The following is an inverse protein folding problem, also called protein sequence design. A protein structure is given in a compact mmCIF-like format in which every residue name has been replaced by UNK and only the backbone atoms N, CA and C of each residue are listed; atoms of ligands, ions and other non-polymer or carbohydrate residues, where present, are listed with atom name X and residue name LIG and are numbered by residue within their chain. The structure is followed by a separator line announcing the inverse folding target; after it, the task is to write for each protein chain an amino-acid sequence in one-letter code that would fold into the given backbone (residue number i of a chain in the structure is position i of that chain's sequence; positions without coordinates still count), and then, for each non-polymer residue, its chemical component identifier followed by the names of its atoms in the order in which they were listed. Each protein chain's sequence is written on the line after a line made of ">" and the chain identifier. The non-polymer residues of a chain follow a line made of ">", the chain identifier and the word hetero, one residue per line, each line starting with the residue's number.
data_IF_875014275570
#
_entry.id   IF_875014275570
#
_cell.length_a   1.000
_cell.length_b   1.000
_cell.length_c   1.000
_cell.angle_alpha   90.00
_cell.angle_beta   90.00
_cell.angle_gamma   90.00
#
_symmetry.space_group_name_H-M   'P 1'
#
loop_
_entity.id
_entity.type
_entity.pdbx_description
1 polymer ?
#
# COMPACT_ATOMS: atom_id res chain seq x y z
N UNK A 1 -44.82 -6.59 77.20
CA UNK A 1 -43.42 -6.11 76.37
C UNK A 1 -42.84 -6.02 74.93
N UNK A 2 -42.17 -5.15 74.59
CA UNK A 2 -41.85 -4.13 73.29
C UNK A 2 -41.32 -5.14 72.22
N UNK A 3 -41.58 -5.82 71.14
CA UNK A 3 -41.14 -6.67 70.17
C UNK A 3 -41.19 -5.75 68.85
N UNK A 4 -39.74 -5.11 68.31
CA UNK A 4 -39.49 -4.65 68.03
C UNK A 4 -39.23 -5.23 66.51
N UNK A 5 -40.10 -4.83 65.32
CA UNK A 5 -39.57 -5.42 64.08
C UNK A 5 -38.54 -4.65 63.29
N UNK A 6 -37.29 -5.34 62.61
CA UNK A 6 -36.73 -5.12 62.06
C UNK A 6 -37.04 -5.21 60.72
N UNK A 7 -37.56 -3.86 59.43
CA UNK A 7 -37.43 -4.46 58.14
C UNK A 7 -36.34 -4.26 57.78
N UNK A 8 -35.38 -4.89 57.39
CA UNK A 8 -34.57 -4.91 56.69
C UNK A 8 -35.24 -4.83 54.95
N UNK A 9 -34.89 -3.59 53.95
CA UNK A 9 -34.99 -3.06 53.24
C UNK A 9 -34.06 -3.34 52.24
N UNK A 10 -33.90 -4.45 51.59
CA UNK A 10 -33.07 -4.97 50.56
C UNK A 10 -33.29 -4.41 49.18
N UNK A 11 -32.12 -3.12 49.21
CA UNK A 11 -32.26 -2.39 48.06
C UNK A 11 -31.29 -3.32 47.08
N UNK A 12 -32.18 -3.74 45.78
CA UNK A 12 -31.89 -4.64 44.67
C UNK A 12 -31.00 -3.36 44.22
N UNK A 13 -29.87 -3.57 44.20
CA UNK A 13 -29.21 -2.26 42.91
C UNK A 13 -29.22 -3.20 41.46
N UNK A 14 -30.29 -2.43 40.59
CA UNK A 14 -30.48 -3.03 39.40
C UNK A 14 -29.57 -2.93 38.74
N UNK A 15 -28.32 -3.30 38.54
CA UNK A 15 -27.01 -3.27 37.58
C UNK A 15 -27.64 -3.19 36.25
N UNK A 16 -27.84 -2.32 35.46
CA UNK A 16 -28.11 -1.73 33.64
C UNK A 16 -26.98 -2.46 32.93
N UNK A 17 -26.75 -4.05 33.29
CA UNK A 17 -25.59 -4.45 32.01
C UNK A 17 -25.76 -3.77 30.34
N UNK A 18 -25.47 -2.95 30.13
CA UNK A 18 -25.27 -2.61 28.86
C UNK A 18 -24.88 -3.75 28.11
N UNK A 19 -25.97 -4.05 27.49
CA UNK A 19 -26.15 -4.93 26.28
C UNK A 19 -25.22 -4.48 25.33
N UNK A 20 -23.90 -5.29 25.00
CA UNK A 20 -23.11 -4.99 24.01
C UNK A 20 -23.23 -5.30 22.92
N UNK A 21 -23.89 -3.42 21.85
CA UNK A 21 -24.90 -3.52 20.48
C UNK A 21 -23.65 -4.14 19.68
N UNK A 22 -24.20 -5.76 19.14
CA UNK A 22 -23.61 -6.69 18.68
C UNK A 22 -23.58 -6.40 17.09
N UNK A 23 -24.91 -5.05 16.74
CA UNK A 23 -25.09 -4.52 15.38
C UNK A 23 -24.18 -4.25 14.85
N UNK A 24 -22.89 -3.54 15.48
CA UNK A 24 -21.80 -2.90 14.88
C UNK A 24 -20.75 -3.58 14.88
N UNK A 25 -20.78 -4.81 15.40
CA UNK A 25 -19.31 -5.78 14.92
C UNK A 25 -19.01 -6.79 13.26
N UNK A 26 -18.12 -6.02 13.62
CA UNK A 26 -17.23 -6.21 11.81
C UNK A 26 -17.02 -7.61 11.51
N UNK A 27 -16.98 -8.53 12.39
CA UNK A 27 -16.40 -9.54 12.47
C UNK A 27 -17.56 -10.28 12.09
N UNK A 28 -18.70 -10.64 12.91
CA UNK A 28 -19.98 -11.17 12.59
C UNK A 28 -20.54 -10.58 11.69
N UNK A 29 -20.39 -9.10 11.52
CA UNK A 29 -20.83 -8.72 10.22
C UNK A 29 -20.45 -9.19 8.82
N UNK A 30 -19.18 -9.59 9.03
CA UNK A 30 -18.55 -10.09 7.74
C UNK A 30 -18.60 -11.69 7.51
N UNK A 31 -18.92 -12.35 8.78
CA UNK A 31 -19.07 -13.67 8.89
C UNK A 31 -20.20 -14.35 8.36
N UNK A 32 -21.69 -13.40 8.51
CA UNK A 32 -22.94 -13.21 8.18
C UNK A 32 -23.17 -12.82 6.44
N UNK A 33 -22.25 -11.82 5.99
CA UNK A 33 -22.25 -11.24 4.64
C UNK A 33 -20.86 -11.62 3.52
N UNK A 34 -20.31 -11.68 3.71
CA UNK A 34 -18.77 -12.20 3.16
C UNK A 34 -18.27 -13.56 3.17
N UNK A 35 -18.36 -14.11 4.36
CA UNK A 35 -17.19 -15.08 4.39
C UNK A 35 -17.70 -16.66 3.27
N UNK A 36 -18.77 -16.87 2.96
CA UNK A 36 -19.64 -17.53 2.34
C UNK A 36 -18.71 -17.74 1.25
N UNK A 37 -18.01 -16.77 0.13
CA UNK A 37 -17.19 -16.41 -0.92
C UNK A 37 -16.04 -16.27 -0.72
N UNK A 38 -15.55 -15.10 0.76
CA UNK A 38 -14.28 -14.50 0.74
C UNK A 38 -13.33 -15.29 2.13
N UNK A 39 -14.29 -16.30 2.18
CA UNK A 39 -13.54 -17.09 3.82
C UNK A 39 -13.71 -16.44 4.71
N UNK A 40 -14.02 -17.11 6.20
CA UNK A 40 -13.37 -16.52 7.31
C UNK A 40 -11.89 -16.22 8.32
N UNK A 41 -11.21 -17.00 6.92
CA UNK A 41 -9.61 -15.91 7.73
C UNK A 41 -9.17 -14.74 6.25
N UNK A 42 -10.25 -14.55 5.85
CA UNK A 42 -10.33 -13.47 4.39
C UNK A 42 -9.60 -13.91 2.98
N UNK A 43 -8.97 -15.46 3.20
CA UNK A 43 -9.03 -15.92 1.72
C UNK A 43 -10.47 -16.92 1.14
N UNK A 44 -9.89 -16.90 0.01
CA UNK A 44 -11.64 -17.35 -0.51
C UNK A 44 -11.82 -18.99 -0.55
N UNK A 45 -13.09 -19.18 -0.23
CA UNK A 45 -13.68 -20.33 -0.60
C UNK A 45 -13.64 -20.99 -1.74
N UNK A 46 -13.20 -22.50 -1.76
CA UNK A 46 -13.54 -22.68 -2.96
C UNK A 46 -15.12 -22.59 -3.81
N UNK A 47 -15.89 -22.30 -3.42
CA UNK A 47 -16.87 -21.45 -3.81
C UNK A 47 -16.49 -19.57 -4.77
N UNK A 48 -15.55 -19.35 -3.81
CA UNK A 48 -15.29 -18.11 -4.16
C UNK A 48 -14.49 -17.93 -5.39
N UNK A 49 -13.54 -19.17 -4.97
CA UNK A 49 -12.54 -19.46 -6.08
C UNK A 49 -13.31 -19.96 -7.53
N UNK A 50 -14.12 -20.36 -8.15
CA UNK A 50 -15.15 -21.12 -9.11
C UNK A 50 -15.98 -20.06 -9.28
N UNK A 51 -16.23 -19.15 -8.89
CA UNK A 51 -16.89 -17.36 -9.45
C UNK A 51 -16.25 -17.05 -10.43
N UNK A 52 -17.71 -16.75 -11.34
CA UNK A 52 -17.15 -16.19 -12.85
C UNK A 52 -17.95 -15.17 -13.06
N UNK A 53 -17.26 -14.34 -13.62
CA UNK A 53 -15.64 -14.31 -14.45
C UNK A 53 -14.75 -14.06 -13.53
N UNK A 54 -14.78 -13.80 -12.57
CA UNK A 54 -13.49 -13.65 -11.36
C UNK A 54 -14.06 -14.25 -9.90
N UNK A 55 -12.86 -15.18 -9.48
CA UNK A 55 -12.90 -15.30 -8.03
C UNK A 55 -13.40 -14.37 -7.13
N UNK A 56 -13.72 -14.47 -6.08
CA UNK A 56 -13.22 -13.66 -5.21
C UNK A 56 -12.21 -12.92 -4.56
N UNK A 57 -12.29 -11.91 -4.26
CA UNK A 57 -10.88 -11.64 -3.73
C UNK A 57 -10.09 -12.11 -2.59
N UNK A 58 -9.38 -12.29 -2.67
CA UNK A 58 -8.35 -12.49 -1.21
C UNK A 58 -8.05 -11.15 -0.60
N UNK A 59 -9.17 -11.36 0.58
CA UNK A 59 -8.47 -10.23 1.23
C UNK A 59 -7.54 -9.52 2.60
N UNK A 60 -6.76 -10.74 2.50
CA UNK A 60 -5.79 -10.94 2.60
C UNK A 60 -4.72 -10.27 2.14
N UNK A 61 -4.24 -10.96 1.24
CA UNK A 61 -3.20 -10.30 -0.08
C UNK A 61 -3.60 -8.59 -0.60
N UNK A 62 -5.01 -8.22 -1.17
CA UNK A 62 -5.51 -7.19 -1.28
C UNK A 62 -6.20 -5.83 -0.74
N UNK A 63 -6.84 -6.36 0.31
CA UNK A 63 -7.25 -5.58 1.57
C UNK A 63 -6.35 -4.13 1.89
N UNK A 64 -4.91 -4.14 2.27
CA UNK A 64 -4.13 -3.22 2.56
C UNK A 64 -4.04 -2.43 1.25
N UNK A 65 -3.53 -3.17 0.18
CA UNK A 65 -4.18 -1.98 -0.89
C UNK A 65 -4.44 -1.30 -1.21
N UNK A 66 -5.94 -1.61 -0.81
CA UNK A 66 -7.27 -0.42 -1.21
C UNK A 66 -7.40 0.17 -0.75
N UNK A 67 -7.40 1.54 -0.79
CA UNK A 67 -8.46 2.54 -0.26
C UNK A 67 -9.45 2.48 0.34
N UNK A 68 -10.04 2.81 1.73
CA UNK A 68 -11.14 2.63 2.42
C UNK A 68 -12.46 2.97 1.62
N UNK A 69 -12.47 4.16 0.71
CA UNK A 69 -13.42 4.51 -0.05
C UNK A 69 -13.93 3.60 -0.95
N UNK A 70 -12.72 3.06 -1.73
CA UNK A 70 -12.68 1.97 -3.13
C UNK A 70 -13.56 1.26 -2.04
N UNK A 71 -13.04 0.34 -1.15
CA UNK A 71 -14.00 -0.54 -0.12
C UNK A 71 -15.08 -0.36 0.06
N UNK A 72 -15.60 1.04 0.59
CA UNK A 72 -16.77 1.06 0.86
C UNK A 72 -18.13 1.39 -0.53
N UNK A 73 -16.96 1.70 -1.35
CA UNK A 73 -17.87 2.14 -2.79
C UNK A 73 -18.25 0.01 -3.26
N UNK A 74 -17.07 -0.38 -3.31
CA UNK A 74 -17.12 -1.76 -3.94
C UNK A 74 -18.60 -2.71 -3.13
N UNK A 75 -18.83 -2.67 -1.54
CA UNK A 75 -19.65 -3.48 -1.00
C UNK A 75 -21.06 -2.80 -0.31
N UNK A 76 -20.74 -1.10 -0.74
CA UNK A 76 -21.73 -0.68 -0.71
C UNK A 76 -22.52 -0.97 -2.24
N UNK A 77 -22.15 -1.09 -3.48
CA UNK A 77 -22.63 -0.88 -4.57
C UNK A 77 -22.68 -2.28 -5.36
N UNK A 78 -21.30 -3.00 -5.35
CA UNK A 78 -21.10 -4.43 -6.04
C UNK A 78 -20.04 -3.90 -7.04
N UNK A 79 -20.01 -4.99 -7.67
CA UNK A 79 -19.47 -4.80 -8.74
C UNK A 79 -19.96 -5.74 -9.79
N UNK A 80 -20.46 -4.69 -10.87
CA UNK A 80 -21.45 -4.75 -11.73
C UNK A 80 -20.84 -6.38 -12.83
N UNK A 81 -21.58 -7.12 -13.31
CA UNK A 81 -20.73 -8.46 -14.16
C UNK A 81 -20.35 -9.28 -13.22
N UNK A 82 -20.21 -9.55 -11.81
CA UNK A 82 -19.48 -10.38 -10.73
C UNK A 82 -20.94 -10.90 -9.56
N UNK A 83 -20.29 -11.78 -9.15
CA UNK A 83 -21.33 -12.10 -7.92
C UNK A 83 -20.94 -11.19 -6.51
N UNK A 84 -19.74 -10.59 -7.23
CA UNK A 84 -20.17 -9.31 -5.70
C UNK A 84 -21.69 -8.28 -5.93
N UNK A 85 -22.53 -8.93 -5.08
CA UNK A 85 -23.95 -7.92 -4.98
C UNK A 85 -23.36 -6.91 -3.88
N UNK A 86 -24.31 -6.07 -4.49
CA UNK A 86 -24.66 -4.61 -3.75
C UNK A 86 -25.46 -4.87 -2.19
N UNK A 87 -24.14 -4.40 -0.95
CA UNK A 87 -24.99 -4.29 0.16
C UNK A 87 -25.70 -3.96 1.03
N UNK A 88 -25.34 -2.46 0.17
CA UNK A 88 -25.99 -0.72 0.55
C UNK A 88 -28.17 -1.33 1.33
N UNK A 89 -28.47 -2.28 0.80
CA UNK A 89 -29.56 -3.22 1.59
C UNK A 89 -29.77 -4.26 2.05
N UNK A 90 -28.70 -4.29 2.71
CA UNK A 90 -28.45 -5.01 3.96
C UNK A 90 -27.63 -4.59 4.95
N UNK A 91 -26.99 -3.99 4.70
CA UNK A 91 -26.20 -3.33 5.80
C UNK A 91 -26.36 -1.82 5.50
N UNK A 92 -26.44 -0.80 6.64
CA UNK A 92 -26.30 0.55 6.85
C UNK A 92 -24.74 0.82 6.16
N UNK A 93 -24.60 2.51 6.22
CA UNK A 93 -23.23 2.77 6.11
C UNK A 93 -22.13 2.50 7.34
N UNK A 94 -22.84 2.61 8.67
CA UNK A 94 -22.01 2.01 9.70
C UNK A 94 -21.20 0.81 9.87
N UNK A 95 -22.51 0.01 9.60
CA UNK A 95 -22.11 -1.57 9.63
C UNK A 95 -21.36 -1.54 8.23
N UNK A 96 -21.15 -1.53 7.61
CA UNK A 96 -19.82 -1.11 6.19
C UNK A 96 -18.60 -1.16 6.63
N UNK A 97 -19.20 0.12 7.29
CA UNK A 97 -17.56 0.73 8.24
C UNK A 97 -16.98 -0.37 8.88
N UNK A 98 -17.71 -0.93 9.90
CA UNK A 98 -17.18 -2.20 10.56
C UNK A 98 -16.63 -3.09 10.05
N UNK A 99 -17.32 -3.09 8.92
CA UNK A 99 -17.20 -4.93 7.96
C UNK A 99 -14.96 -4.03 7.57
N UNK A 100 -15.17 -3.04 7.13
CA UNK A 100 -13.77 -2.47 6.67
C UNK A 100 -12.66 -2.71 7.48
N UNK A 101 -13.28 -1.71 8.68
CA UNK A 101 -12.33 -2.58 9.72
C UNK A 101 -11.85 -3.90 10.14
N UNK A 102 -12.82 -4.43 10.14
CA UNK A 102 -12.47 -5.86 10.32
C UNK A 102 -11.24 -6.63 8.96
N UNK A 103 -12.07 -6.58 7.40
CA UNK A 103 -11.23 -6.88 6.51
C UNK A 103 -9.42 -5.87 6.56
N UNK A 104 -9.82 -5.19 7.30
CA UNK A 104 -8.17 -4.45 7.21
C UNK A 104 -7.37 -5.06 8.29
N UNK A 105 -8.29 -5.85 8.88
CA UNK A 105 -7.39 -6.32 9.90
C UNK A 105 -6.39 -8.00 9.31
N UNK A 106 -6.92 -8.11 8.59
CA UNK A 106 -6.20 -9.29 7.61
C UNK A 106 -4.94 -8.68 7.43
N UNK A 107 -3.78 -10.13 7.53
CA UNK A 107 -2.36 -9.99 7.20
C UNK A 107 -2.27 -10.97 6.13
N UNK A 108 -1.50 -10.26 5.55
CA UNK A 108 -0.58 -11.15 4.04
C UNK A 108 0.89 -10.76 4.36
N UNK A 109 2.01 -12.11 4.23
CA UNK A 109 2.94 -11.25 4.44
C UNK A 109 3.82 -11.76 2.85
N UNK A 110 3.62 -10.50 1.93
CA UNK A 110 4.24 -11.27 0.57
C UNK A 110 5.82 -12.14 0.09
N UNK A 111 4.99 -12.78 -0.74
CA UNK A 111 6.60 -13.55 -0.85
C UNK A 111 7.45 -13.26 -2.16
N UNK A 112 8.76 -12.14 -1.56
CA UNK A 112 9.21 -11.77 -2.51
C UNK A 112 10.04 -12.28 -3.83
N UNK A 113 10.20 -14.18 -3.52
CA UNK A 113 10.71 -14.66 -4.24
C UNK A 113 9.61 -15.16 -5.85
N UNK A 114 8.15 -15.47 -4.88
CA UNK A 114 7.41 -15.85 -5.70
C UNK A 114 6.92 -14.52 -6.86
N UNK A 115 6.53 -12.96 -6.10
CA UNK A 115 6.92 -11.89 -6.75
C UNK A 115 8.15 -11.78 -7.27
N UNK A 116 9.38 -12.24 -7.48
CA UNK A 116 10.33 -12.10 -8.87
C UNK A 116 10.22 -13.22 -9.72
N UNK A 117 9.75 -14.49 -9.76
CA UNK A 117 9.33 -14.97 -10.75
C UNK A 117 8.15 -14.59 -11.56
N UNK A 118 7.27 -14.46 -11.08
CA UNK A 118 5.81 -13.81 -12.05
C UNK A 118 6.46 -12.66 -12.54
N UNK A 119 7.46 -11.58 -12.14
CA UNK A 119 8.20 -10.53 -12.20
C UNK A 119 8.75 -10.95 -14.17
N UNK A 120 9.65 -11.65 -13.43
CA UNK A 120 10.56 -12.59 -15.05
C UNK A 120 9.52 -13.34 -15.53
N UNK A 121 8.01 -13.75 -15.28
CA UNK A 121 7.44 -14.32 -16.12
C UNK A 121 6.47 -13.66 -17.17
N UNK A 122 6.09 -12.62 -16.55
CA UNK A 122 5.17 -11.68 -17.39
C UNK A 122 5.62 -10.18 -17.51
N UNK A 123 6.32 -9.74 -17.25
CA UNK A 123 6.45 -7.91 -16.85
C UNK A 123 7.93 -7.69 -17.62
N UNK A 124 8.99 -9.07 -17.74
CA UNK A 124 10.37 -8.61 -18.05
C UNK A 124 10.08 -7.92 -19.39
N UNK A 125 9.93 -8.64 -20.50
CA UNK A 125 9.35 -8.44 -21.65
C UNK A 125 9.04 -7.02 -22.03
N UNK A 126 8.40 -5.94 -21.24
CA UNK A 126 8.51 -4.28 -21.36
C UNK A 126 9.52 -4.03 -20.12
N UNK A 127 9.69 -4.48 -19.09
CA UNK A 127 9.91 -3.93 -17.84
C UNK A 127 11.57 -4.15 -17.80
N UNK A 128 12.32 -5.01 -18.38
CA UNK A 128 13.73 -4.78 -18.06
C UNK A 128 13.75 -6.72 -16.88
N UNK A 129 14.65 -7.14 -17.31
CA UNK A 129 15.04 -8.55 -16.52
C UNK A 129 14.95 -7.96 -14.75
N UNK A 130 15.88 -6.58 -14.85
CA UNK A 130 15.84 -5.74 -13.55
C UNK A 130 15.09 -4.58 -13.13
N UNK A 131 13.86 -4.52 -13.97
CA UNK A 131 13.09 -3.64 -14.02
C UNK A 131 14.08 -2.51 -14.33
N UNK A 132 14.99 -2.45 -15.06
CA UNK A 132 15.25 -1.43 -16.16
C UNK A 132 14.61 -1.36 -17.69
N UNK A 133 13.97 -0.40 -17.52
CA UNK A 133 12.81 -0.67 -19.36
C UNK A 133 14.42 -0.01 -20.23
N UNK A 134 14.79 -1.17 -20.89
CA UNK A 134 15.47 -0.74 -22.09
C UNK A 134 14.95 -0.52 -23.49
N UNK A 135 13.18 -1.02 -23.34
CA UNK A 135 12.62 -1.57 -24.77
C UNK A 135 12.58 0.02 -25.12
N UNK A 136 12.32 0.35 -26.67
CA UNK A 136 11.62 0.68 -27.48
C UNK A 136 10.33 1.03 -27.53
N UNK A 137 9.31 0.28 -26.83
CA UNK A 137 7.64 0.37 -26.38
C UNK A 137 7.27 1.46 -25.31
N UNK A 138 8.00 1.94 -24.92
CA UNK A 138 7.44 3.32 -24.21
C UNK A 138 7.24 2.81 -22.40
N UNK A 139 7.59 1.48 -22.33
CA UNK A 139 7.52 1.27 -20.67
C UNK A 139 8.38 2.29 -19.81
N UNK A 140 7.92 1.96 -18.48
CA UNK A 140 9.15 3.09 -17.72
C UNK A 140 9.81 2.16 -16.86
N UNK A 141 11.27 2.88 -16.69
CA UNK A 141 11.64 2.38 -15.86
C UNK A 141 10.88 2.10 -14.39
N UNK A 142 11.08 0.84 -13.74
CA UNK A 142 10.16 0.53 -12.61
C UNK A 142 11.31 0.42 -11.05
N UNK A 143 12.64 0.76 -11.37
CA UNK A 143 13.90 0.49 -10.37
C UNK A 143 13.65 2.21 -9.61
N UNK A 144 12.84 3.21 -10.75
CA UNK A 144 12.91 4.48 -10.19
C UNK A 144 11.00 4.76 -10.16
N UNK A 145 10.26 3.82 -9.74
CA UNK A 145 8.93 4.58 -10.24
C UNK A 145 8.77 5.57 -8.65
N UNK A 146 7.86 6.50 -9.34
CA UNK A 146 7.38 7.13 -8.30
C UNK A 146 6.06 7.12 -7.52
N UNK A 147 5.37 5.64 -7.69
CA UNK A 147 4.58 5.02 -7.40
C UNK A 147 4.70 4.70 -5.78
N UNK A 148 3.59 5.02 -4.93
CA UNK A 148 3.70 3.67 -4.06
C UNK A 148 3.18 2.43 -3.91
N UNK A 149 3.06 1.69 -3.05
CA UNK A 149 2.57 0.14 -3.29
C UNK A 149 1.33 0.42 -3.48
N UNK A 150 0.36 0.78 -3.11
CA UNK A 150 -1.17 1.24 -3.12
C UNK A 150 -1.07 1.20 -4.87
N UNK A 151 -0.26 2.30 -5.12
CA UNK A 151 -0.82 2.62 -6.73
C UNK A 151 0.09 1.61 -8.03
N UNK A 152 1.14 0.70 -7.17
CA UNK A 152 1.71 -0.19 -8.01
C UNK A 152 0.33 -1.09 -8.32
N UNK A 153 -0.17 -1.94 -7.17
CA UNK A 153 -1.21 -2.34 -7.02
C UNK A 153 -2.16 -2.30 -7.78
N UNK A 154 -2.73 -0.95 -7.87
CA UNK A 154 -4.05 -0.15 -9.02
C UNK A 154 -3.73 -0.16 -10.27
N UNK A 155 -2.22 -0.32 -10.67
CA UNK A 155 -1.57 0.00 -11.55
C UNK A 155 -1.76 -1.52 -12.54
N UNK A 156 -1.39 -2.98 -11.98
CA UNK A 156 -1.43 -4.00 -11.64
C UNK A 156 -2.94 -4.37 -12.21
N UNK A 157 -3.77 -4.32 -10.86
CA UNK A 157 -5.22 -4.29 -11.10
C UNK A 157 -6.37 -3.87 -12.25
N UNK A 158 -5.72 -3.02 -12.62
CA UNK A 158 -6.82 -2.02 -13.57
C UNK A 158 -5.97 -1.59 -14.82
N UNK A 159 -4.52 -1.56 -14.90
CA UNK A 159 -4.12 -1.30 -16.08
C UNK A 159 -3.89 0.39 -16.21
N UNK A 160 -3.40 1.18 -17.34
CA UNK A 160 -3.19 2.11 -17.28
C UNK A 160 -3.37 2.42 -18.65
N UNK A 161 -4.75 3.39 -19.07
CA UNK A 161 -5.29 3.77 -20.84
C UNK A 161 -4.50 4.34 -21.34
N UNK A 162 -4.73 3.83 -22.28
CA UNK A 162 -3.56 4.27 -23.55
C UNK A 162 -2.72 3.90 -23.45
N UNK A 163 -2.18 2.73 -22.87
CA UNK A 163 -0.89 2.01 -22.92
C UNK A 163 -0.88 0.53 -23.23
N UNK A 164 0.38 0.03 -23.56
CA UNK A 164 0.61 -1.14 -23.11
C UNK A 164 0.56 -1.97 -22.11
N UNK A 165 0.22 -1.36 -21.06
CA UNK A 165 0.22 -1.61 -19.52
C UNK A 165 -1.39 -1.78 -19.89
N UNK A 166 -1.52 -3.27 -19.68
CA UNK A 166 -3.24 -3.08 -19.70
C UNK A 166 -3.55 -4.31 -18.34
N UNK A 167 -4.65 -4.03 -18.17
CA UNK A 167 -5.05 -5.17 -17.11
C UNK A 167 -5.83 -6.93 -17.53
N UNK A 168 -5.22 -7.59 -18.30
CA UNK A 168 -5.49 -8.73 -18.33
C UNK A 168 -5.75 -9.75 -17.02
N UNK A 169 -6.79 -8.78 -16.05
CA UNK A 169 -7.24 -9.48 -14.51
C UNK A 169 -7.74 -10.47 -13.88
N UNK A 170 -7.16 -11.72 -14.80
CA UNK A 170 -7.09 -13.00 -14.47
C UNK A 170 -5.97 -13.46 -14.41
N UNK A 171 -4.36 -12.75 -15.20
CA UNK A 171 -3.59 -14.06 -15.11
C UNK A 171 -2.79 -14.19 -14.34
N UNK A 172 -3.28 -12.77 -13.36
CA UNK A 172 -2.50 -12.70 -11.86
C UNK A 172 -3.60 -13.22 -10.76
N UNK A 173 -3.47 -13.65 -9.84
CA UNK A 173 -3.75 -14.07 -8.29
C UNK A 173 -3.39 -12.50 -7.81
N UNK A 174 -4.52 -12.81 -6.10
CA UNK A 174 -4.40 -11.57 -5.60
C UNK A 174 -3.52 -11.71 -4.68
N UNK A 175 -2.50 -12.81 -4.36
CA UNK A 175 -1.36 -13.07 -3.66
C UNK A 175 -0.14 -12.54 -4.75
N UNK A 176 -0.18 -13.16 -6.05
CA UNK A 176 0.58 -12.74 -7.02
C UNK A 176 0.76 -11.18 -7.22
N UNK A 177 -0.57 -10.24 -7.32
CA UNK A 177 -0.23 -9.06 -7.71
C UNK A 177 0.18 -8.14 -6.06
N UNK A 178 0.02 -8.82 -4.89
CA UNK A 178 0.75 -8.65 -3.91
C UNK A 178 2.24 -8.84 -3.54
N UNK A 179 2.77 -9.84 -4.21
CA UNK A 179 4.17 -10.40 -4.11
C UNK A 179 5.17 -9.92 -5.39
N UNK A 180 4.22 -9.82 -6.27
CA UNK A 180 4.82 -8.79 -7.79
C UNK A 180 4.79 -7.48 -7.29
N UNK A 181 3.76 -6.91 -6.42
CA UNK A 181 3.79 -5.24 -6.17
C UNK A 181 4.83 -5.20 -4.79
N UNK A 182 5.22 -5.89 -4.40
CA UNK A 182 6.21 -5.87 -3.00
C UNK A 182 7.50 -6.05 -4.03
N UNK A 183 7.82 -7.20 -4.74
CA UNK A 183 8.90 -6.93 -5.40
C UNK A 183 9.54 -5.85 -6.20
N UNK A 184 8.79 -5.25 -7.04
CA UNK A 184 8.70 -3.84 -7.54
C UNK A 184 8.94 -3.06 -6.64
N UNK A 185 8.44 -3.13 -5.66
CA UNK A 185 8.35 -1.44 -4.94
C UNK A 185 9.95 -1.81 -3.98
N UNK A 186 10.58 -2.88 -3.85
CA UNK A 186 11.62 -3.41 -3.64
C UNK A 186 12.76 -2.80 -4.35
N UNK A 187 12.58 -3.04 -5.69
CA UNK A 187 13.50 -2.72 -6.66
C UNK A 187 14.07 -1.47 -6.66
N UNK A 188 13.71 -0.60 -6.04
CA UNK A 188 13.94 1.04 -5.47
C UNK A 188 15.76 0.92 -4.89
N UNK A 189 15.33 -0.10 -4.07
CA UNK A 189 16.55 -0.50 -3.45
C UNK A 189 18.22 -1.03 -3.91
N UNK A 190 17.72 -1.87 -5.24
CA UNK A 190 19.15 -2.05 -6.53
C UNK A 190 19.20 -0.59 -7.05
N UNK A 191 19.22 0.63 -6.90
CA UNK A 191 19.86 1.31 -7.53
C UNK A 191 21.41 1.23 -7.14
N UNK A 192 22.00 1.77 -8.18
CA UNK A 192 23.59 1.44 -8.29
C UNK A 192 24.74 2.41 -7.61
N UNK A 193 24.59 1.96 -6.15
CA UNK A 193 26.05 3.21 -5.57
C UNK A 193 26.81 2.88 -5.44
N UNK A 194 27.50 2.64 -6.31
CA UNK A 194 28.81 2.89 -7.15
C UNK A 194 28.84 4.06 -8.65
N UNK A 195 27.58 4.05 -9.38
CA UNK A 195 27.24 5.05 -9.88
C UNK A 195 26.83 6.34 -9.24
N UNK A 196 26.13 5.97 -7.88
CA UNK A 196 25.32 7.05 -7.47
C UNK A 196 26.69 7.80 -6.87
N UNK A 197 27.14 7.20 -5.86
CA UNK A 197 29.11 8.20 -5.63
C UNK A 197 29.63 8.86 -6.66
N UNK A 198 29.82 8.47 -7.55
CA UNK A 198 30.95 9.26 -9.45
C UNK A 198 29.47 10.61 -9.14
N UNK A 199 28.56 10.41 -9.34
CA UNK A 199 27.30 11.25 -9.64
C UNK A 199 27.21 12.46 -8.51
N UNK A 200 27.47 12.13 -7.21
CA UNK A 200 27.42 12.43 -6.15
C UNK A 200 28.55 13.29 -6.00
N UNK A 201 29.81 13.39 -6.41
CA UNK A 201 30.74 13.77 -6.62
C UNK A 201 31.34 15.08 -7.76
N UNK A 202 30.30 14.89 -8.76
CA UNK A 202 30.37 15.34 -10.02
C UNK A 202 29.58 16.79 -9.48
N UNK A 203 28.44 16.26 -9.18
CA UNK A 203 27.13 17.33 -8.93
C UNK A 203 26.86 17.78 -7.62
N UNK A 204 27.23 16.85 -6.61
CA UNK A 204 26.73 17.20 -5.55
C UNK A 204 27.93 18.44 -4.13
N UNK A 205 29.01 17.59 -4.69
CA UNK A 205 30.54 17.72 -3.49
C UNK A 205 30.97 19.05 -3.48
N UNK A 206 30.53 19.90 -4.64
CA UNK A 206 31.08 21.31 -4.56
C UNK A 206 30.28 22.18 -3.51
N UNK A 207 29.51 21.52 -2.83
CA UNK A 207 28.70 22.15 -1.64
C UNK A 207 28.49 21.17 -0.60
N UNK A 208 28.56 20.12 -0.61
CA UNK A 208 28.44 18.83 0.07
C UNK A 208 29.39 17.82 0.27
N UNK A 209 30.20 18.58 1.23
CA UNK A 209 31.90 17.55 1.12
C UNK A 209 31.57 15.98 1.62
N UNK A 210 30.58 15.75 2.29
CA UNK A 210 29.95 14.44 2.33
C UNK A 210 28.89 14.17 2.50
N UNK A 211 27.99 13.05 1.57
CA UNK A 211 26.41 12.94 2.20
C UNK A 211 26.18 12.72 3.56
N UNK A 212 26.81 11.87 4.47
CA UNK A 212 26.66 12.53 5.93
C UNK A 212 26.63 13.56 6.72
N UNK A 213 27.58 14.51 5.85
CA UNK A 213 27.59 16.08 6.17
C UNK A 213 26.28 17.07 5.81
N UNK A 214 25.50 16.23 5.19
CA UNK A 214 23.88 17.09 4.47
C UNK A 214 23.42 17.58 6.10
N UNK A 215 23.41 18.78 5.88
CA UNK A 215 22.53 19.70 7.07
C UNK A 215 21.03 19.67 5.90
N UNK A 216 19.86 19.18 6.79
CA UNK A 216 18.48 19.51 6.43
C UNK A 216 18.37 20.80 7.41
N UNK A 217 18.30 22.05 6.88
CA UNK A 217 18.11 23.04 7.51
C UNK A 217 16.52 23.38 7.39
N UNK A 218 15.66 22.65 8.48
CA UNK A 218 14.05 23.20 9.16
C UNK A 218 14.00 23.69 10.00
N UNK A 219 12.28 24.57 9.76
CA UNK A 219 12.02 25.05 10.37
C UNK A 219 12.38 25.02 12.03
N UNK A 220 12.25 25.68 12.63
CA UNK A 220 13.16 24.93 14.55
C UNK A 220 11.70 24.11 15.37
N UNK A 221 10.55 24.01 14.66
CA UNK A 221 9.60 23.17 15.28
C UNK A 221 10.10 21.85 14.19
N UNK A 222 10.27 21.73 13.85
CA UNK A 222 10.89 20.04 13.20
C UNK A 222 11.99 19.51 12.90
N UNK A 223 13.16 18.95 13.66
CA UNK A 223 14.64 18.90 13.86
C UNK A 223 14.93 17.31 12.69
N UNK A 224 14.25 17.08 11.11
CA UNK A 224 14.72 15.82 10.98
C UNK A 224 15.82 15.87 10.38
N UNK A 225 16.01 14.23 10.38
CA UNK A 225 17.75 13.96 10.05
C UNK A 225 17.37 13.52 8.59
N UNK A 226 18.56 13.61 7.92
CA UNK A 226 18.32 13.14 5.98
C UNK A 226 18.17 11.22 6.66
N UNK A 227 18.47 10.77 7.44
CA UNK A 227 18.04 9.26 7.93
C UNK A 227 16.34 8.85 7.80
N UNK A 228 15.60 10.30 8.22
CA UNK A 228 14.52 10.34 8.72
C UNK A 228 13.43 10.43 7.34
N UNK A 229 13.76 11.62 6.49
CA UNK A 229 12.90 11.78 5.56
C UNK A 229 13.09 10.64 4.49
N UNK A 230 11.65 10.40 3.90
CA UNK A 230 11.89 9.37 2.80
C UNK A 230 12.54 9.78 1.23
N UNK A 231 12.38 8.53 0.47
CA UNK A 231 13.37 8.71 -0.94
C UNK A 231 12.34 10.18 -1.55
N UNK A 232 11.00 9.83 -1.43
CA UNK A 232 10.39 10.63 -2.54
C UNK A 232 10.49 12.45 -2.21
N UNK A 233 10.60 12.49 -0.85
CA UNK A 233 11.13 13.73 -0.14
C UNK A 233 12.46 14.32 -0.54
N UNK A 234 13.21 13.65 -1.01
CA UNK A 234 14.89 13.78 -1.03
C UNK A 234 14.99 13.80 -2.23
N UNK A 235 14.37 13.21 -3.58
CA UNK A 235 14.35 13.25 -4.69
C UNK A 235 13.74 14.78 -4.80
N UNK A 236 12.65 15.11 -4.24
CA UNK A 236 11.90 16.83 -3.97
C UNK A 236 13.02 17.55 -4.22
N UNK A 237 13.71 17.46 -2.87
CA UNK A 237 14.81 17.95 -2.61
C UNK A 237 15.88 18.53 -3.49
N UNK A 238 16.62 17.42 -4.20
CA UNK A 238 17.51 17.41 -4.80
C UNK A 238 17.13 18.32 -5.77
N UNK A 239 16.35 17.76 -6.89
CA UNK A 239 15.43 18.65 -7.97
C UNK A 239 15.02 20.32 -7.57
N UNK A 240 14.41 20.92 -6.59
CA UNK A 240 14.24 21.74 -6.33
C UNK A 240 14.45 22.81 -5.64
N UNK A 241 15.20 22.48 -4.07
CA UNK A 241 15.72 22.59 -3.16
C UNK A 241 14.58 22.62 -2.30
N UNK A 242 15.03 24.31 -1.28
CA UNK A 242 14.06 24.06 -0.42
C UNK A 242 12.77 24.99 -1.57
N UNK A 243 13.48 25.96 -2.03
CA UNK A 243 12.30 26.36 -2.92
C UNK A 243 12.42 26.27 -4.28
N UNK A 244 11.21 26.26 -5.15
CA UNK A 244 11.05 25.55 -6.43
C UNK A 244 11.75 26.35 -7.43
N UNK A 245 11.81 27.75 -6.99
CA UNK A 245 12.34 28.72 -8.15
C UNK A 245 14.45 28.87 -7.55
N UNK A 246 14.35 28.41 -6.78
CA UNK A 246 16.34 28.04 -6.54
C UNK A 246 16.94 26.55 -6.60
N UNK A 247 15.83 26.28 -7.71
CA UNK A 247 16.42 24.75 -8.29
C UNK A 247 17.72 24.90 -8.48
N UNK A 248 18.63 23.84 -7.94
CA UNK A 248 19.93 23.69 -8.46
C UNK A 248 20.04 23.50 -10.38
N UNK A 249 20.84 24.40 -10.74
CA UNK A 249 21.00 24.44 -12.09
C UNK A 249 21.85 23.59 -12.31
N UNK A 250 22.88 22.80 -11.40
CA UNK A 250 23.50 21.57 -11.77
C UNK A 250 23.03 20.66 -11.89
N UNK A 251 22.05 20.33 -11.35
CA UNK A 251 21.11 18.95 -11.26
C UNK A 251 19.91 18.52 -12.22
N UNK A 252 19.56 19.95 -12.75
CA UNK A 252 18.26 19.92 -13.79
C UNK A 252 18.71 18.91 -15.13
N UNK A 253 19.90 18.79 -15.41
CA UNK A 253 20.43 17.53 -16.25
C UNK A 253 20.38 16.37 -15.95
N UNK A 254 20.14 16.05 -14.57
CA UNK A 254 20.11 14.39 -14.44
C UNK A 254 18.93 14.29 -14.84
N UNK A 255 18.94 12.42 -15.16
CA UNK A 255 17.62 11.67 -15.07
C UNK A 255 17.33 11.35 -13.82
N UNK A 256 15.93 10.44 -13.96
CA UNK A 256 15.48 10.16 -12.96
C UNK A 256 16.48 8.95 -12.61
N UNK A 257 17.28 8.22 -13.21
CA UNK A 257 17.36 7.23 -12.73
C UNK A 257 18.98 7.69 -12.17
N UNK A 258 19.45 8.55 -12.45
CA UNK A 258 21.33 9.39 -12.04
C UNK A 258 20.33 10.11 -10.52
N UNK A 259 19.32 10.57 -10.57
CA UNK A 259 18.71 11.00 -9.10
C UNK A 259 18.80 9.86 -7.64
N UNK A 260 18.07 9.17 -8.60
CA UNK A 260 17.92 7.97 -7.72
C UNK A 260 19.41 7.01 -7.36
N UNK A 261 20.13 6.97 -8.50
CA UNK A 261 21.50 6.44 -7.77
C UNK A 261 22.32 7.49 -6.74
N UNK A 262 22.08 8.88 -6.83
CA UNK A 262 22.79 9.18 -5.86
C UNK A 262 21.66 9.18 -4.74
N UNK A 263 20.59 9.12 -4.81
CA UNK A 263 19.86 8.80 -3.22
C UNK A 263 20.40 7.64 -2.49
N UNK A 264 20.58 6.65 -3.43
CA UNK A 264 20.93 5.07 -3.03
C UNK A 264 22.46 5.60 -2.35
N UNK A 265 23.43 6.42 -2.96
CA UNK A 265 24.39 6.27 -2.48
C UNK A 265 24.69 7.09 -1.32
N UNK A 266 24.31 8.34 -1.24
CA UNK A 266 22.91 8.78 0.23
C UNK A 266 22.63 7.96 1.08
N UNK A 267 21.85 7.66 1.10
CA UNK A 267 21.43 6.17 2.01
C UNK A 267 22.27 5.40 2.47
N UNK A 268 23.53 4.28 2.19
CA UNK A 268 24.71 3.77 2.05
C UNK A 268 25.22 4.66 3.08
N UNK A 269 25.60 5.89 3.06
CA UNK A 269 27.12 6.59 3.83
C UNK A 269 26.36 7.12 4.92
N UNK A 270 24.50 7.00 5.09
CA UNK A 270 23.86 6.70 6.11
C UNK A 270 23.33 5.87 7.45
N UNK A 271 23.73 4.61 6.95
CA UNK A 271 24.29 3.91 8.07
C UNK A 271 25.28 3.48 8.56
#
# INVERSE_FOLDING_TARGET
>A
MIASGLAISMLVASGIACAEDDSMDGKKLYQGNCASCHGMNGEPTEMGKSLKPFAARNHRAIAQYVSRDELRRIITYGVKGTAMEAKKYTLDPLQIDAVIDFIKTFEYEPDLANGKARFEAVCVQCHGVDGRAQTGVGAKNLIYTKLGLEEIVHTMRYGRPGTLMDSKRHQLSNPDIADVANYVYSLRYNADHKKGKILFKENCQSCHSTAKGIKLISNAASSQTLSEIDDHTLDLRIRHGRHVHKAGKHVNKLSSDEIQDIIAYIRDELK
#
